data_IF_376441246025
#
_entry.id   IF_376441246025
#
_cell.length_a   1.000
_cell.length_b   1.000
_cell.length_c   1.000
_cell.angle_alpha   90.00
_cell.angle_beta   90.00
_cell.angle_gamma   90.00
#
_symmetry.space_group_name_H-M   'P 1'
#
loop_
_entity.id
_entity.type
_entity.pdbx_description
1 polymer ?
#
# COMPACT_ATOMS: atom_id res chain seq x y z
N UNK A 1 54.01 -23.38 -28.54
CA UNK A 1 54.93 -24.68 -28.22
C UNK A 1 53.43 -25.56 -27.95
N UNK A 2 52.88 -26.36 -28.92
CA UNK A 2 53.41 -27.56 -29.19
C UNK A 2 51.91 -28.61 -28.67
N UNK A 3 51.50 -29.25 -29.69
CA UNK A 3 51.70 -30.01 -30.10
C UNK A 3 51.13 -31.46 -29.06
N UNK A 4 49.87 -32.34 -29.41
CA UNK A 4 49.28 -33.38 -30.33
C UNK A 4 49.09 -33.93 -29.87
N UNK A 5 47.72 -35.06 -30.10
CA UNK A 5 47.15 -35.87 -31.57
C UNK A 5 46.90 -37.02 -31.02
N UNK A 6 45.53 -37.09 -31.44
CA UNK A 6 44.79 -38.43 -31.80
C UNK A 6 45.18 -40.02 -31.13
N UNK A 7 44.19 -40.83 -31.55
CA UNK A 7 44.11 -42.07 -32.49
C UNK A 7 42.94 -42.62 -32.04
N UNK A 8 41.78 -42.88 -32.85
CA UNK A 8 41.22 -44.56 -32.94
C UNK A 8 42.02 -45.31 -33.93
N UNK A 9 41.81 -46.60 -33.88
CA UNK A 9 40.57 -47.51 -34.96
C UNK A 9 40.24 -48.70 -34.74
N UNK A 10 39.06 -48.69 -35.10
CA UNK A 10 38.75 -49.57 -36.19
C UNK A 10 38.60 -51.43 -35.57
N UNK A 11 37.74 -52.04 -35.62
CA UNK A 11 36.94 -52.61 -36.60
C UNK A 11 36.84 -54.43 -36.33
N UNK A 12 36.06 -55.11 -36.38
CA UNK A 12 35.85 -56.30 -37.24
C UNK A 12 34.74 -57.05 -36.99
N UNK A 13 33.84 -57.32 -37.45
CA UNK A 13 33.23 -58.40 -38.13
C UNK A 13 32.98 -59.85 -38.40
N UNK A 14 32.28 -60.56 -38.06
CA UNK A 14 31.65 -61.58 -39.21
C UNK A 14 31.01 -63.14 -38.34
N UNK A 15 29.66 -63.16 -38.25
CA UNK A 15 29.04 -63.87 -39.29
C UNK A 15 27.94 -64.93 -38.68
N UNK A 16 27.09 -64.72 -38.70
CA UNK A 16 26.14 -66.47 -39.66
C UNK A 16 26.33 -67.61 -38.76
N UNK A 17 25.17 -68.16 -38.63
CA UNK A 17 24.72 -69.66 -39.00
C UNK A 17 22.98 -70.00 -38.91
N UNK A 18 22.57 -70.13 -39.39
CA UNK A 18 21.01 -70.53 -39.53
C UNK A 18 20.62 -72.00 -38.67
N UNK A 19 19.35 -71.85 -37.99
CA UNK A 19 18.37 -72.87 -38.14
C UNK A 19 17.09 -72.47 -37.96
N UNK A 20 16.17 -73.18 -38.99
CA UNK A 20 14.69 -73.08 -38.56
C UNK A 20 13.92 -74.07 -37.63
N UNK A 21 13.02 -73.85 -37.14
CA UNK A 21 12.04 -74.68 -36.83
C UNK A 21 11.18 -74.26 -36.28
N UNK A 22 9.80 -75.20 -37.07
CA UNK A 22 8.10 -74.37 -36.95
C UNK A 22 7.73 -74.52 -35.70
N UNK A 23 6.91 -73.94 -35.13
CA UNK A 23 6.07 -73.70 -34.03
C UNK A 23 4.59 -72.93 -34.12
N UNK A 24 3.54 -73.18 -34.14
CA UNK A 24 2.64 -73.11 -34.20
C UNK A 24 1.75 -71.83 -33.37
N UNK A 25 1.06 -70.77 -33.95
CA UNK A 25 0.41 -69.35 -32.74
C UNK A 25 -0.51 -70.03 -31.73
N UNK A 26 0.04 -69.61 -30.80
CA UNK A 26 -0.37 -69.47 -29.26
C UNK A 26 -1.30 -68.42 -28.96
N UNK A 27 -3.03 -68.00 -29.58
CA UNK A 27 -3.73 -66.87 -28.83
C UNK A 27 -3.40 -66.49 -27.47
N UNK A 28 -2.87 -65.33 -27.52
CA UNK A 28 -2.49 -64.73 -25.76
C UNK A 28 -3.49 -63.81 -26.20
N UNK A 29 -4.60 -63.87 -25.45
CA UNK A 29 -5.35 -62.63 -24.83
C UNK A 29 -4.66 -61.45 -24.52
N UNK A 30 -4.99 -59.99 -25.11
CA UNK A 30 -4.52 -59.09 -24.76
C UNK A 30 -5.36 -58.45 -23.35
N UNK A 31 -5.38 -58.96 -21.99
CA UNK A 31 -5.75 -58.14 -21.03
C UNK A 31 -5.47 -56.44 -20.78
N UNK A 32 -6.79 -55.90 -20.98
CA UNK A 32 -6.79 -54.44 -21.18
C UNK A 32 -6.14 -53.81 -19.70
N UNK A 33 -4.91 -53.08 -19.97
CA UNK A 33 -4.60 -52.31 -18.46
C UNK A 33 -5.60 -50.83 -18.26
N UNK A 34 -6.65 -50.89 -17.86
CA UNK A 34 -7.60 -49.78 -18.09
C UNK A 34 -7.67 -49.33 -16.04
N UNK A 35 -6.14 -49.45 -15.98
CA UNK A 35 -6.27 -48.99 -14.12
C UNK A 35 -5.71 -47.96 -13.77
N UNK A 36 -4.67 -47.63 -14.96
CA UNK A 36 -3.58 -46.03 -14.50
C UNK A 36 -3.92 -45.27 -14.50
N UNK A 37 -5.55 -44.51 -15.75
CA UNK A 37 -5.50 -43.12 -15.85
C UNK A 37 -6.66 -42.44 -14.81
N UNK A 38 -7.35 -43.61 -13.84
CA UNK A 38 -8.15 -42.54 -12.61
C UNK A 38 -6.83 -42.99 -11.69
N UNK A 39 -6.55 -42.93 -11.09
CA UNK A 39 -4.69 -42.70 -10.15
C UNK A 39 -4.17 -41.16 -10.46
N UNK A 40 -3.98 -41.04 -11.73
CA UNK A 40 -3.56 -39.98 -12.13
C UNK A 40 -4.13 -38.80 -12.12
N UNK A 41 -5.77 -38.99 -12.70
CA UNK A 41 -6.59 -38.11 -12.45
C UNK A 41 -6.62 -37.46 -11.28
N UNK A 42 -6.56 -38.86 -9.80
CA UNK A 42 -6.90 -38.11 -8.42
C UNK A 42 -5.76 -37.43 -8.06
N UNK A 43 -4.73 -37.76 -8.13
CA UNK A 43 -3.07 -37.07 -7.85
C UNK A 43 -2.92 -35.62 -8.60
N UNK A 44 -3.46 -35.13 -10.11
CA UNK A 44 -3.55 -34.26 -10.67
C UNK A 44 -4.88 -33.21 -9.70
N UNK A 45 -5.84 -33.71 -8.96
CA UNK A 45 -6.92 -33.03 -8.18
C UNK A 45 -6.27 -32.87 -6.78
N UNK A 46 -5.88 -33.74 -6.05
CA UNK A 46 -5.03 -33.63 -4.67
C UNK A 46 -4.12 -32.33 -5.00
N UNK A 47 -3.36 -32.26 -6.04
CA UNK A 47 -2.13 -31.40 -6.21
C UNK A 47 -3.05 -29.93 -6.55
N UNK A 48 -3.89 -30.00 -6.98
CA UNK A 48 -4.60 -28.62 -7.46
C UNK A 48 -5.42 -27.98 -6.27
N UNK A 49 -5.81 -28.90 -5.21
CA UNK A 49 -6.41 -28.55 -4.20
C UNK A 49 -5.33 -27.57 -3.24
N UNK A 50 -4.18 -28.69 -3.19
CA UNK A 50 -2.84 -28.16 -2.42
C UNK A 50 -2.67 -26.61 -2.83
N UNK A 51 -2.12 -26.49 -4.06
CA UNK A 51 -1.97 -25.54 -4.58
C UNK A 51 -2.93 -24.38 -4.16
N UNK A 52 -4.08 -24.15 -4.71
CA UNK A 52 -5.08 -23.49 -4.35
C UNK A 52 -5.45 -23.37 -2.60
N UNK A 53 -5.28 -24.38 -1.72
CA UNK A 53 -4.88 -23.87 -0.64
C UNK A 53 -3.71 -22.73 -0.22
N UNK A 54 -2.61 -23.50 -0.20
CA UNK A 54 -0.90 -22.33 -0.39
C UNK A 54 -1.61 -20.92 -0.90
N UNK A 55 -2.45 -21.02 -2.36
CA UNK A 55 -3.23 -19.33 -2.53
C UNK A 55 -3.63 -18.75 -1.85
N UNK A 56 -4.75 -19.36 -1.13
CA UNK A 56 -5.34 -18.93 -0.25
C UNK A 56 -4.64 -18.56 0.81
N UNK A 57 -3.74 -19.14 1.53
CA UNK A 57 -3.13 -19.17 2.71
C UNK A 57 -2.17 -17.63 2.31
N UNK A 58 -1.36 -17.82 0.88
CA UNK A 58 -0.48 -16.71 1.06
C UNK A 58 -1.24 -15.33 0.61
N UNK A 59 -2.38 -15.57 0.33
CA UNK A 59 -3.74 -14.45 -0.13
C UNK A 59 -4.24 -13.47 1.19
N UNK A 60 -4.34 -14.65 2.37
CA UNK A 60 -4.64 -14.43 3.78
C UNK A 60 -3.60 -13.72 4.40
N UNK A 61 -2.31 -14.12 3.77
CA UNK A 61 -0.95 -13.68 4.63
C UNK A 61 -0.51 -11.89 4.41
N UNK A 62 -0.99 -12.07 3.18
CA UNK A 62 -0.86 -10.76 2.11
C UNK A 62 -2.07 -9.82 2.95
N UNK A 63 -3.25 -10.41 3.04
CA UNK A 63 -4.17 -9.58 3.62
C UNK A 63 -4.05 -8.86 5.02
N UNK A 64 -3.44 -9.87 5.83
CA UNK A 64 -3.03 -9.64 7.07
C UNK A 64 -1.63 -8.53 7.30
N UNK A 65 -0.86 -9.08 6.77
CA UNK A 65 -0.05 -8.07 6.45
C UNK A 65 0.10 -6.82 6.26
N UNK A 66 -0.74 -6.21 5.06
CA UNK A 66 -1.31 -5.11 4.80
C UNK A 66 -2.33 -4.91 5.86
N UNK A 67 -2.78 -5.40 6.43
CA UNK A 67 -4.32 -5.00 8.10
C UNK A 67 -3.09 -4.59 9.40
N UNK A 68 -1.66 -4.92 8.91
CA UNK A 68 -0.87 -4.83 10.21
C UNK A 68 -0.50 -3.51 9.99
N UNK A 69 -0.20 -2.97 8.96
CA UNK A 69 0.40 -1.41 8.96
C UNK A 69 -0.60 -0.89 9.38
N UNK A 70 -2.03 -0.53 9.17
CA UNK A 70 -2.80 0.22 9.82
C UNK A 70 -2.49 0.18 11.72
N UNK A 71 -1.92 0.98 12.05
CA UNK A 71 -1.69 1.48 13.00
C UNK A 71 -3.65 1.76 13.69
N UNK A 72 -3.97 1.18 14.93
CA UNK A 72 -4.76 1.59 15.74
C UNK A 72 -4.40 1.67 16.84
N UNK A 73 -3.64 3.31 17.24
CA UNK A 73 -3.68 3.20 18.50
C UNK A 73 -4.87 3.17 19.73
N UNK A 74 -4.79 2.83 20.47
CA UNK A 74 -5.87 2.97 21.79
C UNK A 74 -6.15 4.24 21.87
N UNK A 75 -7.21 5.02 21.74
CA UNK A 75 -7.55 5.76 22.23
C UNK A 75 -8.42 5.86 23.03
N UNK A 76 -8.08 5.75 24.60
CA UNK A 76 -8.48 5.69 25.81
C UNK A 76 -9.82 6.30 25.73
N UNK A 77 -10.78 5.75 26.31
CA UNK A 77 -12.40 6.20 26.42
C UNK A 77 -12.19 7.47 27.36
N UNK A 78 -12.54 8.69 26.53
CA UNK A 78 -12.47 10.20 27.23
C UNK A 78 -10.97 11.09 27.04
N UNK A 79 -10.47 10.27 26.09
CA UNK A 79 -9.03 11.34 26.05
C UNK A 79 -9.04 12.48 25.04
N UNK A 80 -9.92 12.27 23.87
CA UNK A 80 -10.47 13.05 23.11
C UNK A 80 -10.85 14.34 23.73
N UNK A 81 -10.11 15.39 23.81
CA UNK A 81 -10.49 16.73 24.88
C UNK A 81 -12.02 17.40 24.28
N UNK A 82 -13.15 16.70 24.44
CA UNK A 82 -14.49 17.65 23.88
C UNK A 82 -14.12 18.67 24.65
N UNK A 83 -14.54 20.14 23.51
CA UNK A 83 -14.74 21.49 24.35
C UNK A 83 -15.64 21.45 25.37
N UNK A 84 -15.79 21.34 26.27
CA UNK A 84 -16.31 21.72 27.26
C UNK A 84 -17.65 22.66 27.44
N UNK A 85 -17.31 23.55 26.48
CA UNK A 85 -18.16 25.37 26.10
C UNK A 85 -18.71 24.80 24.91
N UNK A 86 -18.78 24.61 23.94
CA UNK A 86 -19.34 24.12 22.95
C UNK A 86 -21.63 24.71 22.97
N UNK A 87 -22.16 25.00 22.35
CA UNK A 87 -23.36 25.76 22.80
C UNK A 87 -24.22 24.46 22.53
N UNK A 88 -25.10 23.80 23.05
CA UNK A 88 -25.85 22.81 22.64
C UNK A 88 -26.52 22.46 21.61
N UNK A 89 -26.91 23.72 20.65
CA UNK A 89 -27.31 24.05 19.34
C UNK A 89 -26.67 23.55 18.37
N UNK A 90 -24.92 23.72 18.32
CA UNK A 90 -24.02 23.15 17.65
C UNK A 90 -23.80 21.83 17.66
N UNK A 91 -23.59 21.57 18.80
CA UNK A 91 -23.63 19.80 19.88
C UNK A 91 -24.06 19.21 18.84
N UNK A 92 -25.70 19.67 18.77
CA UNK A 92 -27.13 18.51 17.96
C UNK A 92 -27.00 19.17 16.40
N UNK A 93 -26.30 20.12 15.98
CA UNK A 93 -26.23 20.30 14.73
C UNK A 93 -25.06 19.35 14.09
N UNK A 94 -23.63 19.11 14.52
CA UNK A 94 -22.53 18.66 14.33
C UNK A 94 -23.26 16.95 14.57
N UNK A 95 -24.01 16.12 15.73
CA UNK A 95 -24.24 14.78 15.63
C UNK A 95 -24.61 14.41 14.50
N UNK A 96 -25.56 15.41 13.66
CA UNK A 96 -25.84 14.54 12.20
C UNK A 96 -24.48 14.50 11.06
N UNK A 97 -22.97 14.57 11.61
CA UNK A 97 -22.64 14.66 11.12
C UNK A 97 -20.94 13.27 11.81
N UNK A 98 -20.58 13.06 10.73
CA UNK A 98 -18.91 12.18 11.41
C UNK A 98 -17.76 13.17 10.68
N UNK A 99 -17.34 13.48 11.47
CA UNK A 99 -15.79 14.10 11.85
C UNK A 99 -14.49 13.65 11.46
N UNK A 100 -13.63 13.44 10.55
CA UNK A 100 -12.82 12.95 10.68
C UNK A 100 -11.60 14.07 10.70
N UNK A 101 -10.56 14.30 11.24
CA UNK A 101 -9.21 14.87 10.87
C UNK A 101 -7.85 14.29 10.03
N UNK A 102 -7.88 14.27 9.07
CA UNK A 102 -6.62 13.84 8.26
C UNK A 102 -5.08 14.75 8.19
N UNK A 103 -4.30 13.80 9.02
CA UNK A 103 -2.71 14.59 9.08
C UNK A 103 -2.03 13.55 7.98
N UNK A 104 -1.51 14.58 7.06
CA UNK A 104 -0.75 14.17 5.79
C UNK A 104 0.97 14.60 6.91
N UNK A 105 1.70 13.60 6.65
CA UNK A 105 2.85 14.19 7.84
C UNK A 105 4.43 13.62 6.69
N UNK A 106 5.13 14.72 6.92
CA UNK A 106 6.02 14.76 6.02
C UNK A 106 7.13 13.86 7.20
N UNK A 107 7.28 12.58 6.98
CA UNK A 107 8.06 11.85 7.42
C UNK A 107 8.85 10.81 6.41
N UNK A 108 10.12 11.00 6.38
CA UNK A 108 11.03 10.48 5.87
C UNK A 108 11.75 9.02 5.94
N UNK A 109 11.03 8.40 7.03
CA UNK A 109 11.40 7.27 7.08
C UNK A 109 10.01 6.27 7.57
N UNK A 110 9.85 5.68 6.50
CA UNK A 110 8.36 4.73 6.24
C UNK A 110 8.45 3.68 7.68
N UNK A 111 6.98 4.13 8.24
CA UNK A 111 6.57 3.41 9.44
C UNK A 111 6.76 4.06 11.08
N UNK A 112 7.45 5.20 10.43
CA UNK A 112 8.04 5.63 12.05
C UNK A 112 7.23 7.26 11.90
N UNK A 113 5.41 6.92 12.36
CA UNK A 113 4.45 7.86 12.60
C UNK A 113 4.75 8.60 14.16
N UNK A 114 6.23 8.50 14.63
CA UNK A 114 6.58 8.73 15.81
C UNK A 114 7.44 10.10 16.22
N UNK A 115 8.28 10.41 16.78
CA UNK A 115 9.16 11.69 17.06
C UNK A 115 9.51 12.56 16.53
N UNK A 116 9.00 13.86 16.28
CA UNK A 116 9.45 14.79 15.50
C UNK A 116 8.75 15.39 14.35
N UNK A 117 7.96 14.54 13.79
CA UNK A 117 7.08 14.75 12.58
C UNK A 117 6.18 15.64 12.72
N UNK A 118 6.13 16.64 11.74
CA UNK A 118 4.95 17.57 11.57
C UNK A 118 3.69 17.20 10.51
N UNK A 119 2.44 17.60 10.62
CA UNK A 119 1.29 17.48 10.08
C UNK A 119 1.04 18.62 9.24
N UNK A 120 2.06 18.33 8.34
CA UNK A 120 1.91 19.56 7.31
C UNK A 120 0.68 19.99 6.04
N UNK A 121 -0.19 18.56 6.19
CA UNK A 121 -1.32 18.97 5.73
C UNK A 121 -2.46 18.57 7.15
N UNK A 122 -3.46 19.46 7.15
CA UNK A 122 -4.49 19.60 8.28
C UNK A 122 -5.76 19.81 7.26
N UNK A 123 -6.78 18.64 7.26
CA UNK A 123 -8.01 18.70 7.12
C UNK A 123 -8.76 18.67 7.77
N UNK A 124 -9.98 18.91 7.97
CA UNK A 124 -11.21 18.35 8.67
C UNK A 124 -12.47 17.96 7.75
N UNK A 125 -12.72 16.64 7.47
CA UNK A 125 -13.66 16.07 7.21
C UNK A 125 -15.15 15.39 7.40
N UNK A 126 -16.02 16.44 7.19
CA UNK A 126 -17.34 16.53 7.41
C UNK A 126 -18.24 15.62 6.65
N UNK A 127 -18.71 14.45 7.04
CA UNK A 127 -19.64 13.66 6.36
C UNK A 127 -21.57 14.05 6.48
N UNK A 128 -21.91 14.21 6.03
CA UNK A 128 -23.02 14.30 6.40
C UNK A 128 -23.72 12.78 6.75
N UNK A 129 -24.37 12.35 7.89
CA UNK A 129 -24.79 11.08 7.40
C UNK A 129 -26.20 10.36 6.98
N UNK A 130 -27.09 11.52 6.62
CA UNK A 130 -27.94 11.38 6.19
C UNK A 130 -27.64 10.89 4.87
N UNK A 131 -27.36 12.47 3.73
CA UNK A 131 -27.23 12.51 2.41
C UNK A 131 -25.62 11.84 1.43
N UNK A 132 -24.92 11.77 2.91
CA UNK A 132 -23.50 11.23 2.44
C UNK A 132 -22.40 12.50 2.00
N UNK A 133 -22.75 13.74 1.88
CA UNK A 133 -22.52 14.83 1.53
C UNK A 133 -21.01 14.87 2.23
N UNK A 134 -19.99 15.35 1.48
CA UNK A 134 -18.49 15.22 2.04
C UNK A 134 -17.96 17.18 2.26
N UNK A 135 -17.27 17.75 3.56
CA UNK A 135 -17.36 18.71 3.12
C UNK A 135 -15.77 18.95 4.07
N UNK A 136 -15.25 19.46 2.85
CA UNK A 136 -13.65 19.29 3.80
C UNK A 136 -13.45 21.12 3.50
N UNK A 137 -12.86 20.94 4.95
CA UNK A 137 -11.49 22.16 5.46
C UNK A 137 -10.23 22.26 5.31
N UNK A 138 -9.35 22.84 5.02
CA UNK A 138 -8.09 22.35 5.44
C UNK A 138 -7.34 24.00 6.66
N UNK A 139 -6.95 23.59 7.56
CA UNK A 139 -6.39 24.42 8.55
C UNK A 139 -4.63 24.59 7.73
N UNK A 140 -4.44 25.81 7.85
CA UNK A 140 -3.31 26.21 7.12
C UNK A 140 -1.97 25.71 8.81
N UNK A 141 -1.11 25.29 8.00
CA UNK A 141 -0.07 24.43 9.17
C UNK A 141 0.73 25.22 10.03
N UNK A 142 0.52 26.63 9.55
CA UNK A 142 1.64 27.82 10.20
C UNK A 142 0.35 28.84 10.42
N UNK A 143 -0.92 28.15 11.11
CA UNK A 143 -1.90 28.99 11.49
C UNK A 143 -1.50 29.04 13.06
N UNK A 144 -1.56 29.94 13.61
CA UNK A 144 -1.54 30.24 15.02
C UNK A 144 -2.53 29.92 16.18
N UNK A 145 -1.91 28.68 16.67
CA UNK A 145 -3.31 28.11 17.81
C UNK A 145 -2.48 28.14 19.39
N UNK A 146 -3.71 28.15 19.90
CA UNK A 146 -3.30 27.67 21.26
C UNK A 146 -3.32 26.40 21.44
N UNK A 147 -2.02 25.92 21.74
CA UNK A 147 -1.87 24.36 22.36
C UNK A 147 -2.12 23.39 23.02
N UNK A 148 -3.38 24.14 23.38
CA UNK A 148 -4.53 23.47 25.11
C UNK A 148 -3.27 24.04 26.16
N UNK A 149 -2.28 24.27 25.75
CA UNK A 149 -1.39 24.42 27.70
C UNK A 149 -1.32 25.92 27.95
N UNK A 150 -2.30 26.77 27.09
CA UNK A 150 -1.87 28.45 27.17
C UNK A 150 -0.83 28.75 26.76
N UNK A 151 0.07 28.06 25.78
CA UNK A 151 1.29 28.72 25.00
C UNK A 151 0.56 29.21 23.32
N UNK A 152 0.82 29.65 22.05
CA UNK A 152 1.33 29.29 21.09
C UNK A 152 1.65 28.97 20.21
N UNK A 153 1.56 28.07 19.17
CA UNK A 153 2.31 28.10 18.15
C UNK A 153 1.83 27.55 17.08
N UNK A 154 2.61 27.59 16.13
CA UNK A 154 2.08 27.10 14.59
C UNK A 154 1.38 25.58 14.89
N UNK A 155 -0.02 25.66 14.21
CA UNK A 155 -0.87 24.28 14.21
C UNK A 155 -0.14 22.81 14.25
N UNK A 156 0.86 23.08 12.93
CA UNK A 156 1.62 21.60 12.53
C UNK A 156 3.00 21.32 13.54
N UNK A 157 2.77 22.34 14.58
CA UNK A 157 3.78 22.07 15.62
C UNK A 157 2.98 21.06 17.00
N UNK A 158 1.55 21.05 16.89
CA UNK A 158 1.28 20.18 17.87
C UNK A 158 1.05 19.04 17.50
N UNK A 159 1.70 18.18 16.55
CA UNK A 159 1.81 17.40 16.19
C UNK A 159 3.30 16.52 16.65
N UNK A 160 4.14 17.37 16.69
CA UNK A 160 5.61 16.93 16.45
C UNK A 160 5.43 16.94 18.01
N UNK A 161 4.99 17.86 19.16
CA UNK A 161 5.42 17.81 20.56
C UNK A 161 4.29 17.00 21.40
N UNK A 162 3.41 15.83 20.72
CA UNK A 162 2.87 15.55 21.17
C UNK A 162 3.60 13.95 21.93
N UNK A 163 4.55 13.68 21.75
CA UNK A 163 5.04 12.52 22.21
C UNK A 163 4.60 11.23 21.45
N UNK A 164 3.92 10.38 22.60
CA UNK A 164 3.19 8.87 21.96
C UNK A 164 1.79 9.62 21.40
N UNK A 165 1.02 10.36 22.11
CA UNK A 165 -0.04 11.01 21.89
C UNK A 165 0.08 11.92 20.69
N UNK A 166 0.54 12.03 19.75
CA UNK A 166 0.93 12.70 18.50
C UNK A 166 -0.54 13.58 18.20
N UNK A 167 -1.45 12.58 17.51
CA UNK A 167 -2.34 12.90 16.92
C UNK A 167 -3.67 13.35 17.95
N UNK A 168 -3.72 12.89 18.78
CA UNK A 168 -4.43 13.35 19.84
C UNK A 168 -4.22 14.44 20.35
N UNK A 169 -2.76 14.65 20.67
CA UNK A 169 -2.54 16.36 20.77
C UNK A 169 -3.13 17.09 19.61
N UNK A 170 -3.22 16.98 18.76
CA UNK A 170 -3.51 18.13 17.39
C UNK A 170 -5.16 17.74 17.27
N UNK A 171 -5.53 17.00 17.50
CA UNK A 171 -7.19 16.47 18.14
C UNK A 171 -7.73 17.80 19.39
N UNK A 172 -6.97 17.60 20.30
CA UNK A 172 -7.26 17.95 21.24
C UNK A 172 -6.76 19.79 20.44
N UNK A 173 -6.06 20.53 20.32
CA UNK A 173 -5.77 21.36 19.61
C UNK A 173 -6.97 22.53 18.35
N UNK A 174 -6.96 21.18 17.48
CA UNK A 174 -8.00 21.54 16.62
C UNK A 174 -9.39 22.12 17.08
N UNK A 175 -9.91 20.66 18.35
CA UNK A 175 -11.17 20.96 19.05
C UNK A 175 -11.52 22.41 19.85
N UNK A 176 -10.33 22.52 20.72
CA UNK A 176 -10.16 24.07 21.26
C UNK A 176 -10.53 25.15 20.61
N UNK A 177 -9.80 25.38 19.51
CA UNK A 177 -9.64 26.64 18.42
C UNK A 177 -10.50 26.73 17.72
N UNK A 178 -11.11 25.35 17.51
CA UNK A 178 -12.20 25.70 16.34
C UNK A 178 -13.49 25.14 16.63
N UNK A 179 -14.21 24.91 18.13
CA UNK A 179 -14.87 24.56 18.58
C UNK A 179 -15.92 23.51 18.16
N UNK A 180 -14.67 22.09 17.98
CA UNK A 180 -15.17 21.33 17.17
C UNK A 180 -15.76 20.08 18.46
N UNK A 181 -15.79 19.13 18.14
CA UNK A 181 -15.83 17.55 18.48
C UNK A 181 -15.00 16.32 17.78
N UNK A 182 -14.08 16.55 17.35
CA UNK A 182 -13.21 15.42 16.18
C UNK A 182 -12.50 14.50 17.67
N UNK A 183 -13.50 13.27 17.41
CA UNK A 183 -12.78 12.24 17.84
C UNK A 183 -12.05 11.39 17.18
N UNK A 184 -12.08 11.60 15.84
CA UNK A 184 -11.24 10.54 14.60
C UNK A 184 -10.47 11.27 14.33
N UNK A 185 -9.43 10.61 13.72
CA UNK A 185 -8.45 11.09 12.95
C UNK A 185 -7.95 9.82 11.76
N UNK A 186 -6.93 10.39 10.67
CA UNK A 186 -6.34 9.50 9.80
C UNK A 186 -4.68 10.02 9.80
N UNK A 187 -3.75 9.73 10.12
CA UNK A 187 -2.62 10.08 9.38
C UNK A 187 -1.81 9.32 8.54
N UNK A 188 -1.50 10.03 7.30
CA UNK A 188 -0.55 9.40 6.43
C UNK A 188 0.42 10.26 5.88
N UNK A 189 1.19 9.34 5.82
CA UNK A 189 3.01 9.41 5.47
C UNK A 189 2.79 8.97 3.92
N UNK A 190 4.50 9.35 3.51
CA UNK A 190 4.16 9.35 1.83
C UNK A 190 4.22 7.97 0.78
N UNK A 191 4.47 6.69 2.13
CA UNK A 191 4.27 5.47 1.54
C UNK A 191 2.58 5.21 1.54
N UNK A 192 2.00 5.20 2.68
CA UNK A 192 0.36 5.13 2.61
C UNK A 192 -0.16 6.14 1.66
N UNK A 193 0.52 7.53 1.57
CA UNK A 193 -0.33 8.27 0.02
C UNK A 193 -0.10 7.71 -1.08
N UNK A 194 1.25 6.88 -1.09
CA UNK A 194 1.81 6.37 -2.64
C UNK A 194 0.55 4.82 -2.76
N UNK A 195 0.28 4.08 -1.70
CA UNK A 195 -0.08 2.91 -1.61
C UNK A 195 -2.02 3.50 -2.29
N UNK A 196 -2.80 4.22 -1.43
CA UNK A 196 -3.82 4.90 -1.78
C UNK A 196 -3.79 5.53 -2.99
N UNK A 197 -3.03 6.06 -3.52
CA UNK A 197 -3.13 6.36 -5.38
C UNK A 197 -3.49 5.25 -6.30
N UNK A 198 -2.24 4.34 -5.44
CA UNK A 198 -2.17 3.28 -6.63
C UNK A 198 -3.26 2.13 -6.70
N UNK A 199 -3.60 2.14 -5.39
CA UNK A 199 -4.91 1.50 -5.11
C UNK A 199 -6.54 1.79 -5.97
N UNK A 200 -6.61 2.93 -5.92
CA UNK A 200 -7.61 4.11 -6.60
C UNK A 200 -7.43 3.40 -8.34
N UNK A 201 -6.18 3.39 -8.45
CA UNK A 201 -5.52 3.02 -10.44
C UNK A 201 -4.55 4.55 -10.90
N UNK A 202 -4.55 5.05 -9.58
CA UNK A 202 -4.03 6.30 -10.07
C UNK A 202 -4.96 7.69 -10.00
N UNK A 203 -4.36 9.12 -10.29
CA UNK A 203 -4.84 10.15 -10.32
C UNK A 203 -4.76 10.86 -11.26
N UNK A 204 -6.02 11.70 -11.92
CA UNK A 204 -5.22 12.62 -13.04
C UNK A 204 -4.90 13.85 -13.21
N UNK A 205 -4.13 14.36 -13.34
CA UNK A 205 -3.04 15.65 -13.05
C UNK A 205 -3.19 16.46 -14.36
N UNK A 206 -3.03 17.32 -15.25
CA UNK A 206 -2.53 18.10 -15.83
C UNK A 206 -1.77 18.86 -15.42
N UNK A 207 -0.43 18.54 -15.81
CA UNK A 207 0.99 18.57 -15.69
C UNK A 207 1.56 19.74 -16.79
N UNK A 208 2.81 20.74 -16.36
CA UNK A 208 2.25 21.90 -16.75
C UNK A 208 4.08 21.68 -17.20
N UNK A 209 4.74 22.51 -17.92
CA UNK A 209 6.34 22.60 -18.40
C UNK A 209 6.97 22.62 -16.88
N UNK A 210 6.60 23.52 -16.47
CA UNK A 210 7.67 24.25 -15.54
C UNK A 210 7.11 22.75 -13.99
N UNK A 211 6.45 22.22 -14.22
CA UNK A 211 6.06 21.04 -12.70
C UNK A 211 7.02 19.83 -12.99
N UNK A 212 7.18 19.55 -14.73
CA UNK A 212 7.58 18.33 -15.02
C UNK A 212 8.62 17.80 -14.01
N UNK A 213 9.72 18.80 -14.22
CA UNK A 213 11.13 18.53 -13.94
C UNK A 213 11.12 18.38 -12.37
N UNK A 214 10.46 19.22 -11.52
CA UNK A 214 10.38 19.45 -10.35
C UNK A 214 9.47 17.96 -9.55
N UNK A 215 8.65 17.75 -10.32
CA UNK A 215 7.92 16.42 -10.06
C UNK A 215 9.21 14.97 -10.28
N UNK A 216 9.64 14.71 -11.44
CA UNK A 216 10.85 14.12 -11.45
C UNK A 216 12.02 14.27 -10.61
N UNK A 217 12.66 15.34 -10.61
CA UNK A 217 13.17 15.33 -9.28
C UNK A 217 13.11 14.80 -7.79
N UNK A 218 11.70 15.39 -7.41
CA UNK A 218 11.02 14.76 -6.07
C UNK A 218 10.55 13.39 -6.03
N UNK A 219 10.57 12.60 -7.21
CA UNK A 219 10.28 11.10 -7.65
C UNK A 219 11.22 10.15 -6.92
N UNK A 220 13.06 11.17 -7.20
CA UNK A 220 13.70 10.01 -6.69
C UNK A 220 14.15 9.88 -5.07
N UNK A 221 13.35 10.75 -4.32
CA UNK A 221 13.58 10.89 -2.98
C UNK A 221 12.21 9.99 -2.67
N UNK A 222 11.49 10.17 -2.86
CA UNK A 222 10.02 9.44 -2.81
C UNK A 222 9.78 7.99 -2.93
N UNK A 223 10.55 7.72 -4.28
CA UNK A 223 10.83 6.48 -4.33
C UNK A 223 11.64 5.80 -3.46
N UNK A 224 12.13 6.53 -3.27
CA UNK A 224 13.32 5.71 -1.98
C UNK A 224 12.92 6.10 -0.40
N UNK A 225 11.82 6.66 -0.70
CA UNK A 225 11.41 6.64 1.06
C UNK A 225 10.45 5.77 1.20
N UNK A 226 9.44 5.53 0.07
CA UNK A 226 7.86 4.68 -0.37
C UNK A 226 8.46 2.92 -0.53
N UNK A 227 9.81 3.06 -0.75
CA UNK A 227 10.44 1.43 -1.44
C UNK A 227 9.73 1.25 -2.79
N UNK A 228 9.08 2.03 -3.36
CA UNK A 228 8.14 1.52 -4.61
C UNK A 228 8.95 2.30 -5.49
N UNK A 229 9.20 1.65 -6.87
CA UNK A 229 9.63 2.32 -8.26
C UNK A 229 8.33 2.85 -8.87
N UNK A 230 9.13 4.09 -9.52
CA UNK A 230 8.09 4.79 -11.09
C UNK A 230 8.81 5.00 -11.52
N UNK A 231 8.73 5.09 -12.89
CA UNK A 231 9.16 6.26 -14.35
C UNK A 231 8.75 7.28 -14.25
N UNK A 232 10.00 8.26 -14.58
CA UNK A 232 10.06 9.63 -14.66
C UNK A 232 8.82 9.73 -15.44
N UNK A 233 8.23 10.90 -15.30
CA UNK A 233 7.44 11.51 -16.74
C UNK A 233 8.13 12.38 -18.01
N UNK A 234 7.72 11.61 -19.08
CA UNK A 234 8.00 12.46 -20.37
C UNK A 234 7.55 13.35 -20.79
N UNK A 235 6.34 13.39 -21.07
CA UNK A 235 5.26 14.84 -21.31
C UNK A 235 4.72 15.35 -20.65
N UNK A 236 3.63 16.46 -20.82
CA UNK A 236 2.75 17.28 -20.25
C UNK A 236 1.45 17.29 -20.20
N UNK A 237 0.82 17.69 -19.82
CA UNK A 237 -0.64 18.03 -20.17
C UNK A 237 -1.53 16.40 -19.27
N UNK A 238 -2.42 16.72 -19.49
CA UNK A 238 -3.35 16.14 -18.61
C UNK A 238 -3.32 14.19 -18.82
N UNK A 239 -2.67 13.64 -17.36
CA UNK A 239 -2.26 12.36 -17.42
C UNK A 239 -2.85 11.82 -16.54
N UNK A 240 -2.81 10.26 -16.12
CA UNK A 240 -2.83 9.61 -14.59
C UNK A 240 -1.53 9.32 -13.99
N UNK A 241 -1.74 9.56 -12.98
CA UNK A 241 -0.20 10.04 -12.13
C UNK A 241 -0.25 9.10 -11.20
N UNK A 242 1.14 7.94 -11.10
CA UNK A 242 0.83 7.04 -10.35
C UNK A 242 1.10 7.58 -8.89
N UNK A 243 1.28 6.13 -7.62
CA UNK A 243 1.31 7.03 -6.15
C UNK A 243 2.93 7.68 -6.14
N UNK A 244 3.65 7.51 -6.78
CA UNK A 244 4.75 8.04 -6.30
C UNK A 244 4.91 9.14 -7.59
N UNK A 245 4.72 9.20 -8.71
CA UNK A 245 4.16 10.58 -9.37
C UNK A 245 3.02 11.63 -8.36
N UNK A 246 1.96 11.35 -7.99
CA UNK A 246 1.05 12.35 -7.05
C UNK A 246 1.59 12.47 -6.00
N UNK A 247 2.33 11.57 -5.23
CA UNK A 247 2.72 12.10 -4.17
C UNK A 247 4.14 13.33 -3.92
N UNK A 248 4.91 13.13 -5.23
CA UNK A 248 6.04 13.81 -6.03
C UNK A 248 5.52 15.20 -6.29
N UNK A 249 4.31 14.86 -7.26
CA UNK A 249 3.80 16.16 -7.43
C UNK A 249 3.30 17.31 -6.38
N UNK A 250 2.57 16.39 -5.11
CA UNK A 250 2.05 17.12 -4.09
C UNK A 250 3.22 17.67 -3.20
N UNK A 251 4.73 17.70 -3.45
CA UNK A 251 5.51 18.22 -2.55
C UNK A 251 6.14 19.39 -3.48
N UNK A 252 5.59 19.92 -4.80
CA UNK A 252 6.53 20.98 -5.48
C UNK A 252 5.54 22.18 -4.62
N UNK A 253 7.00 22.94 -4.60
CA UNK A 253 6.47 24.04 -3.90
C UNK A 253 6.79 25.59 -4.63
N UNK A 254 7.08 25.28 -5.77
CA UNK A 254 7.99 26.52 -6.65
C UNK A 254 7.71 26.02 -8.32
N UNK A 255 6.50 26.69 -8.63
CA UNK A 255 6.82 26.81 -9.90
C UNK A 255 6.07 28.11 -10.62
#
# INVERSE_FOLDING_TARGET
MAKETMKKPTSRKSAAHHSSASGTPSTRRKGGKKRSTKKKKKRGMIIAVEVLLILVVLIGFYVVSKLDQLQHPDMGEGDTAVNEGIEEDTVATMSGYTTVALFGLDTRESGQLGKGNRSDTIIIASINNDTGEVRLASVFRDTYLDMTTGKFNKANSAYSTGGPEQAITMLKMLNKNLDLTIEKYISVDFAAMTDAVDLLGGIDIDVDETEIDHLNNYMVETSKVTGVASKPLTHTGLQTLDGVQATSYCRIRYT
#
